data_IF_035918352113
#
_entry.id   IF_035918352113
#
_cell.length_a   1.000
_cell.length_b   1.000
_cell.length_c   1.000
_cell.angle_alpha   90.00
_cell.angle_beta   90.00
_cell.angle_gamma   90.00
#
_symmetry.space_group_name_H-M   'P 1'
#
loop_
_entity.id
_entity.type
_entity.pdbx_description
1 polymer ?
#
# COMPACT_ATOMS: atom_id res chain seq x y z
N UNK A 1 -78.39 -35.02 -54.01
CA UNK A 1 -76.45 -35.34 -54.07
C UNK A 1 -75.38 -34.64 -53.40
N UNK A 2 -75.25 -34.97 -52.16
CA UNK A 2 -73.69 -34.26 -51.63
C UNK A 2 -72.75 -33.66 -52.71
N UNK A 3 -72.10 -32.32 -52.30
CA UNK A 3 -71.01 -32.35 -50.72
C UNK A 3 -70.61 -31.19 -51.01
N UNK A 4 -70.80 -30.87 -49.70
CA UNK A 4 -69.70 -30.24 -48.39
C UNK A 4 -68.59 -29.34 -49.62
N UNK A 5 -68.58 -27.63 -49.42
CA UNK A 5 -67.70 -27.48 -49.23
C UNK A 5 -67.57 -26.53 -48.08
N UNK A 6 -68.01 -27.26 -46.59
CA UNK A 6 -67.79 -26.33 -45.44
C UNK A 6 -66.64 -26.11 -45.01
N UNK A 7 -66.37 -24.81 -45.35
CA UNK A 7 -65.39 -24.22 -44.61
C UNK A 7 -65.46 -22.80 -44.46
N UNK A 8 -65.58 -22.04 -43.31
CA UNK A 8 -65.96 -20.99 -42.56
C UNK A 8 -67.56 -20.31 -42.23
N UNK A 9 -67.90 -21.82 -41.73
CA UNK A 9 -69.28 -21.93 -41.01
C UNK A 9 -68.82 -21.66 -39.35
N UNK A 10 -67.80 -21.55 -39.24
CA UNK A 10 -67.15 -21.55 -37.39
C UNK A 10 -66.24 -20.50 -37.05
N UNK A 11 -65.86 -19.25 -37.89
CA UNK A 11 -65.42 -18.69 -36.91
C UNK A 11 -65.33 -17.31 -36.78
N UNK A 12 -66.81 -16.53 -36.99
CA UNK A 12 -67.15 -15.55 -37.53
C UNK A 12 -68.19 -15.38 -36.11
N UNK A 13 -68.94 -16.51 -35.70
CA UNK A 13 -70.14 -16.40 -35.16
C UNK A 13 -69.89 -16.04 -33.39
N UNK A 14 -68.43 -16.13 -32.41
CA UNK A 14 -68.23 -16.04 -31.28
C UNK A 14 -67.40 -14.61 -31.13
N UNK A 15 -67.54 -13.79 -31.38
CA UNK A 15 -67.03 -12.08 -31.03
C UNK A 15 -67.78 -11.09 -30.91
N UNK A 16 -67.94 -10.65 -30.08
CA UNK A 16 -69.10 -9.63 -29.68
C UNK A 16 -68.82 -8.76 -30.70
N UNK A 17 -69.41 -7.91 -31.39
CA UNK A 17 -69.46 -7.10 -32.68
C UNK A 17 -69.38 -5.22 -32.52
N UNK A 18 -69.73 -5.76 -30.65
CA UNK A 18 -69.19 -4.30 -30.22
C UNK A 18 -67.82 -3.63 -29.76
N UNK A 19 -67.37 -4.74 -29.91
CA UNK A 19 -65.61 -5.04 -29.82
C UNK A 19 -65.10 -3.98 -30.94
N UNK A 20 -65.71 -4.33 -32.05
CA UNK A 20 -64.98 -3.94 -33.72
C UNK A 20 -65.26 -2.56 -33.33
N UNK A 21 -65.52 -1.39 -32.76
CA UNK A 21 -65.34 -0.45 -32.49
C UNK A 21 -64.89 0.34 -31.85
N UNK A 22 -63.92 -0.54 -30.94
CA UNK A 22 -62.98 -0.50 -29.23
C UNK A 22 -61.91 -0.15 -30.30
N UNK A 23 -61.42 1.23 -30.71
CA UNK A 23 -60.14 1.35 -31.11
C UNK A 23 -58.83 0.98 -30.30
N UNK A 24 -58.29 -0.12 -30.73
CA UNK A 24 -56.93 -0.51 -29.96
C UNK A 24 -56.23 0.54 -29.35
N UNK A 25 -56.10 0.92 -28.23
CA UNK A 25 -55.39 1.62 -27.59
C UNK A 25 -54.14 1.02 -27.96
N UNK A 26 -53.21 1.33 -28.68
CA UNK A 26 -52.13 1.31 -28.92
C UNK A 26 -51.39 1.49 -27.52
N UNK A 27 -50.78 0.43 -27.15
CA UNK A 27 -49.81 0.41 -25.88
C UNK A 27 -49.43 2.12 -26.28
N UNK A 28 -48.48 2.51 -25.45
CA UNK A 28 -47.78 3.83 -25.58
C UNK A 28 -46.40 2.68 -25.90
N UNK A 29 -45.65 3.78 -26.86
CA UNK A 29 -44.27 3.70 -26.96
C UNK A 29 -43.68 3.28 -25.58
N UNK A 30 -43.07 1.93 -25.69
CA UNK A 30 -41.90 1.92 -24.33
C UNK A 30 -41.22 2.94 -24.70
N UNK A 31 -41.28 3.54 -23.50
CA UNK A 31 -40.84 4.84 -22.60
C UNK A 31 -39.57 4.42 -22.43
N UNK A 32 -38.27 4.45 -23.52
CA UNK A 32 -37.33 4.01 -22.83
C UNK A 32 -36.90 4.56 -21.50
N UNK A 33 -37.12 3.59 -20.14
CA UNK A 33 -36.08 4.14 -19.00
C UNK A 33 -34.84 4.19 -19.03
N UNK A 34 -34.14 4.47 -19.95
CA UNK A 34 -32.71 4.39 -20.01
C UNK A 34 -32.52 6.06 -20.51
N UNK A 35 -32.10 6.50 -19.11
CA UNK A 35 -32.01 8.26 -18.95
C UNK A 35 -30.54 8.69 -20.84
N UNK A 36 -31.43 9.14 -21.21
CA UNK A 36 -31.03 9.36 -22.51
C UNK A 36 -30.34 11.04 -22.71
N UNK A 37 -29.45 10.68 -21.18
CA UNK A 37 -28.76 11.85 -20.69
C UNK A 37 -27.38 11.75 -20.51
N UNK A 38 -26.01 12.63 -21.57
CA UNK A 38 -25.22 12.80 -21.39
C UNK A 38 -24.05 12.57 -20.13
N UNK A 39 -25.78 13.30 -18.66
CA UNK A 39 -25.16 13.15 -17.09
C UNK A 39 -24.76 11.97 -16.47
N UNK A 40 -25.24 10.66 -17.33
CA UNK A 40 -24.44 9.56 -16.60
C UNK A 40 -22.58 9.66 -17.61
N UNK A 41 -22.30 9.98 -18.32
CA UNK A 41 -20.90 10.31 -18.79
C UNK A 41 -19.99 11.47 -18.09
N UNK A 42 -20.98 12.34 -17.59
CA UNK A 42 -20.45 12.99 -16.73
C UNK A 42 -20.05 12.64 -15.70
N UNK A 43 -20.99 11.25 -15.04
CA UNK A 43 -20.73 10.93 -13.58
C UNK A 43 -19.63 9.74 -13.73
N UNK A 44 -19.65 9.07 -14.75
CA UNK A 44 -18.67 7.82 -15.03
C UNK A 44 -17.43 8.53 -14.92
N UNK A 45 -17.20 9.83 -15.79
CA UNK A 45 -15.99 10.88 -16.54
C UNK A 45 -15.65 11.00 -14.33
N UNK A 46 -16.30 11.67 -13.84
CA UNK A 46 -16.35 12.19 -12.61
C UNK A 46 -15.86 10.89 -11.62
N UNK A 47 -16.42 10.04 -11.56
CA UNK A 47 -16.45 8.72 -10.86
C UNK A 47 -14.55 7.97 -11.23
N UNK A 48 -14.30 8.00 -12.67
CA UNK A 48 -12.88 7.25 -13.20
C UNK A 48 -11.98 8.35 -12.32
N UNK A 49 -11.85 9.99 -12.72
CA UNK A 49 -11.02 10.84 -11.94
C UNK A 49 -10.97 10.40 -10.50
N UNK A 50 -11.71 10.32 -9.80
CA UNK A 50 -11.46 9.97 -8.32
C UNK A 50 -11.31 8.32 -8.08
N UNK A 51 -11.62 7.60 -8.82
CA UNK A 51 -11.00 6.08 -8.95
C UNK A 51 -9.75 6.52 -9.34
N UNK A 52 -8.96 7.08 -10.36
CA UNK A 52 -7.77 7.28 -10.94
C UNK A 52 -6.94 7.88 -9.71
N UNK A 53 -7.26 9.26 -9.37
CA UNK A 53 -7.01 9.51 -8.39
C UNK A 53 -6.61 8.55 -6.94
N UNK A 54 -7.53 7.72 -6.35
CA UNK A 54 -7.27 6.83 -5.58
C UNK A 54 -6.27 5.91 -5.69
N UNK A 55 -6.21 5.78 -7.24
CA UNK A 55 -5.05 4.37 -7.47
C UNK A 55 -3.84 5.38 -7.65
N UNK A 56 -3.81 6.04 -7.61
CA UNK A 56 -2.68 6.56 -8.00
C UNK A 56 -1.79 6.65 -6.54
N UNK A 57 -2.50 7.14 -5.24
CA UNK A 57 -2.55 7.78 -4.03
C UNK A 57 -2.29 6.11 -3.35
N UNK A 58 -2.92 5.22 -3.60
CA UNK A 58 -3.06 3.76 -3.31
C UNK A 58 -1.70 3.11 -3.71
N UNK A 59 -1.62 3.38 -5.35
CA UNK A 59 -0.08 3.15 -5.91
C UNK A 59 1.49 3.04 -5.50
N UNK A 60 1.40 4.56 -5.37
CA UNK A 60 2.10 5.35 -4.13
C UNK A 60 2.46 4.80 -2.87
N UNK A 61 1.63 4.66 -2.50
CA UNK A 61 1.63 3.76 -1.18
C UNK A 61 2.38 2.50 -0.82
N UNK A 62 1.61 1.98 -2.08
CA UNK A 62 2.10 0.49 -2.07
C UNK A 62 3.09 0.21 -2.30
N UNK A 63 3.77 1.00 -3.49
CA UNK A 63 5.16 1.41 -4.19
C UNK A 63 6.45 1.72 -2.57
N UNK A 64 5.96 2.22 -1.67
CA UNK A 64 6.66 2.56 -0.80
C UNK A 64 6.62 1.29 0.27
N UNK A 65 5.18 0.55 0.35
CA UNK A 65 5.04 -0.62 0.91
C UNK A 65 5.88 -1.90 0.84
N UNK A 66 5.94 -1.55 -0.13
CA UNK A 66 6.45 -3.04 -1.54
C UNK A 66 8.51 -3.29 -0.62
N UNK A 67 9.16 -2.40 -0.72
CA UNK A 67 10.57 -2.56 -0.03
C UNK A 67 10.36 -2.84 1.20
N UNK A 68 9.54 -2.67 2.58
CA UNK A 68 8.71 -3.01 3.27
C UNK A 68 9.28 -4.91 3.82
N UNK A 69 7.98 -4.88 2.77
CA UNK A 69 7.78 -6.35 2.64
C UNK A 69 8.81 -7.34 1.98
N UNK A 70 9.61 -6.48 1.07
CA UNK A 70 11.11 -7.52 0.61
C UNK A 70 12.11 -7.37 1.71
N UNK A 71 11.95 -6.53 2.54
CA UNK A 71 13.20 -6.64 3.55
C UNK A 71 12.85 -7.14 4.39
N UNK A 72 11.41 -7.07 5.20
CA UNK A 72 10.83 -8.26 6.00
C UNK A 72 11.14 -9.95 5.75
N UNK A 73 11.17 -10.25 4.65
CA UNK A 73 10.84 -11.37 4.03
C UNK A 73 12.87 -11.82 4.20
N UNK A 74 13.37 -11.13 3.84
CA UNK A 74 14.64 -11.44 4.29
C UNK A 74 15.23 -11.30 5.33
N UNK A 75 14.79 -10.16 6.08
CA UNK A 75 14.93 -10.35 7.54
C UNK A 75 14.47 -11.87 8.70
N UNK A 76 13.34 -12.27 7.64
CA UNK A 76 12.72 -13.62 8.49
C UNK A 76 13.78 -14.97 7.91
N UNK A 77 13.95 -14.74 6.90
CA UNK A 77 15.20 -15.71 5.94
C UNK A 77 16.60 -15.54 6.78
N UNK A 78 16.83 -14.98 7.71
CA UNK A 78 18.12 -14.79 8.53
C UNK A 78 18.19 -16.18 9.56
N UNK A 79 18.96 -17.00 9.70
CA UNK A 79 19.52 -17.61 10.37
C UNK A 79 20.18 -17.10 11.68
N UNK A 80 19.23 -17.33 12.58
CA UNK A 80 19.77 -17.13 14.05
C UNK A 80 21.62 -17.48 14.97
N UNK A 81 21.39 -18.53 14.15
CA UNK A 81 22.91 -19.46 14.41
C UNK A 81 23.93 -18.77 14.03
N UNK A 82 24.08 -18.12 12.86
CA UNK A 82 24.64 -17.37 12.21
C UNK A 82 25.51 -16.59 12.74
N UNK A 83 26.35 -16.55 13.52
CA UNK A 83 26.93 -15.61 14.33
C UNK A 83 28.33 -14.36 13.98
N UNK A 84 28.67 -15.02 12.44
CA UNK A 84 29.67 -14.84 11.54
C UNK A 84 28.77 -13.22 10.54
N UNK A 85 27.95 -14.47 9.58
CA UNK A 85 27.52 -13.50 9.05
C UNK A 85 26.11 -12.43 9.13
N UNK A 86 25.33 -12.78 10.04
CA UNK A 86 24.12 -11.63 10.53
C UNK A 86 24.40 -10.88 11.10
N UNK A 87 25.14 -10.57 11.76
CA UNK A 87 25.37 -9.13 12.01
C UNK A 87 25.85 -8.28 10.60
N UNK A 88 26.74 -8.55 10.03
CA UNK A 88 27.01 -8.08 8.57
C UNK A 88 25.61 -7.57 7.51
N UNK A 89 24.82 -9.20 7.67
CA UNK A 89 23.69 -8.92 6.38
C UNK A 89 22.55 -8.26 6.97
N UNK A 90 22.15 -8.28 8.30
CA UNK A 90 21.41 -6.77 9.16
C UNK A 90 21.96 -5.56 8.54
N UNK A 91 23.00 -5.00 8.61
CA UNK A 91 23.49 -4.10 8.18
C UNK A 91 23.78 -3.50 7.00
N UNK A 92 24.28 -4.31 6.00
CA UNK A 92 23.64 -3.91 4.50
C UNK A 92 22.21 -3.87 4.79
N UNK A 93 21.27 -4.84 5.00
CA UNK A 93 19.65 -4.98 4.86
C UNK A 93 18.98 -3.49 5.42
N UNK A 94 19.73 -3.09 6.54
CA UNK A 94 19.22 -1.95 6.71
C UNK A 94 19.57 -0.26 5.99
N UNK A 95 20.98 -0.46 5.66
CA UNK A 95 21.52 0.51 5.34
C UNK A 95 20.67 0.33 3.39
N UNK A 96 20.56 -0.58 2.97
CA UNK A 96 19.21 -0.89 1.68
C UNK A 96 17.89 -0.29 2.10
N UNK A 97 17.16 -0.46 3.07
CA UNK A 97 16.13 0.28 3.78
C UNK A 97 16.05 1.31 4.01
N UNK A 98 17.33 2.13 4.41
CA UNK A 98 17.59 3.57 4.37
C UNK A 98 17.60 4.29 3.00
N UNK A 99 18.64 3.62 2.34
CA UNK A 99 18.74 4.23 1.27
C UNK A 99 17.53 4.37 0.43
N UNK A 100 16.41 3.35 0.37
CA UNK A 100 14.76 3.36 -0.29
C UNK A 100 13.88 4.24 0.08
N UNK A 101 14.21 4.45 1.32
CA UNK A 101 13.06 4.91 2.07
C UNK A 101 13.50 6.53 2.36
N UNK A 102 14.65 6.93 2.46
CA UNK A 102 15.34 8.40 2.24
C UNK A 102 16.51 8.68 1.06
N UNK A 103 15.14 8.92 0.24
CA UNK A 103 15.86 9.30 -1.38
C UNK A 103 16.80 10.94 -1.36
N UNK A 104 16.58 11.37 -0.20
CA UNK A 104 17.09 12.73 -0.48
C UNK A 104 18.05 12.93 0.23
N UNK A 105 18.20 12.06 1.52
CA UNK A 105 19.17 12.08 2.30
C UNK A 105 20.17 10.57 2.31
N UNK A 106 20.14 10.04 0.95
CA UNK A 106 20.96 8.94 0.42
C UNK A 106 22.20 8.58 0.77
N UNK A 107 22.71 10.16 0.55
CA UNK A 107 24.13 10.29 0.40
C UNK A 107 24.86 9.94 1.77
N UNK A 108 23.99 10.79 2.55
CA UNK A 108 24.32 10.89 4.39
C UNK A 108 24.43 9.02 4.60
N UNK A 109 23.05 8.69 4.29
CA UNK A 109 22.39 7.22 5.11
C UNK A 109 23.49 6.84 4.72
N UNK A 110 23.88 6.79 3.52
CA UNK A 110 25.12 5.25 2.47
C UNK A 110 26.59 6.22 3.12
N UNK A 111 26.92 7.07 3.81
CA UNK A 111 28.41 7.18 4.44
C UNK A 111 28.16 6.90 5.98
N UNK A 112 27.22 6.78 6.23
CA UNK A 112 27.07 6.78 7.84
C UNK A 112 27.10 5.09 8.11
N UNK A 113 27.95 5.17 9.33
CA UNK A 113 28.72 3.88 9.92
C UNK A 113 29.45 4.03 11.02
N UNK A 114 29.24 2.89 12.60
CA UNK A 114 29.16 2.71 13.41
C UNK A 114 28.13 3.87 14.26
N UNK A 115 28.62 4.29 15.53
CA UNK A 115 27.63 5.16 15.94
C UNK A 115 26.75 6.63 15.62
N UNK A 116 27.19 6.64 14.74
CA UNK A 116 26.29 7.39 13.80
C UNK A 116 25.53 7.15 13.01
N UNK A 117 25.35 5.87 12.79
CA UNK A 117 24.84 5.04 11.82
C UNK A 117 23.27 4.93 13.14
N UNK A 118 23.67 4.57 14.34
CA UNK A 118 22.31 4.10 15.39
C UNK A 118 21.88 5.28 15.36
N UNK A 119 22.63 6.41 15.78
CA UNK A 119 22.12 7.96 16.20
C UNK A 119 20.94 8.42 14.77
N UNK A 120 21.18 7.90 13.43
CA UNK A 120 20.77 8.25 12.65
C UNK A 120 19.01 7.32 12.51
N UNK A 121 19.60 5.68 12.80
CA UNK A 121 18.11 4.95 13.05
C UNK A 121 17.56 5.80 14.08
N UNK A 122 17.80 6.07 15.17
CA UNK A 122 16.80 6.36 16.03
C UNK A 122 16.48 7.50 15.39
N UNK A 123 17.15 8.45 15.00
CA UNK A 123 15.78 10.08 14.67
C UNK A 123 14.89 9.45 13.78
N UNK A 124 15.06 8.38 12.59
CA UNK A 124 14.24 7.94 12.19
C UNK A 124 12.76 7.61 12.50
N UNK A 125 12.90 7.55 13.86
CA UNK A 125 11.82 6.84 14.97
C UNK A 125 11.16 7.35 16.03
N UNK A 126 9.80 6.96 15.77
CA UNK A 126 9.57 8.19 17.19
C UNK A 126 9.67 7.76 18.54
N UNK A 127 9.74 6.33 18.46
CA UNK A 127 9.48 5.65 19.60
C UNK A 127 11.20 4.96 19.86
N UNK A 128 12.03 5.42 21.04
CA UNK A 128 13.68 4.68 21.06
C UNK A 128 12.87 3.30 20.71
N UNK A 129 13.94 3.31 19.46
CA UNK A 129 14.28 2.39 19.23
C UNK A 129 15.52 1.75 20.15
N UNK A 130 15.78 0.08 20.25
CA UNK A 130 16.75 0.08 21.43
C UNK A 130 18.32 0.06 20.84
N UNK A 131 18.35 0.74 19.52
CA UNK A 131 19.60 0.72 18.89
C UNK A 131 20.43 1.59 19.73
N UNK A 132 20.01 2.53 20.29
CA UNK A 132 21.52 3.25 21.56
C UNK A 132 21.79 2.52 22.63
N UNK A 133 21.65 1.15 22.30
CA UNK A 133 22.09 0.23 23.68
C UNK A 133 23.36 -0.28 23.55
N UNK A 134 24.09 -1.22 24.56
CA UNK A 134 24.97 -1.15 24.75
C UNK A 134 25.02 -2.99 23.41
N UNK A 135 24.28 -3.26 23.00
CA UNK A 135 24.42 -4.31 22.40
C UNK A 135 24.33 -3.55 20.33
N UNK A 136 24.16 -2.68 20.34
CA UNK A 136 23.77 -2.13 19.00
C UNK A 136 25.55 -1.32 19.09
N UNK A 137 25.98 -0.48 19.69
CA UNK A 137 27.46 -0.43 19.63
C UNK A 137 28.27 -1.71 19.61
N UNK A 138 27.74 -2.71 20.22
CA UNK A 138 28.42 -4.28 20.28
C UNK A 138 27.92 -4.68 19.20
N UNK A 139 27.35 -4.57 18.24
CA UNK A 139 26.78 -4.95 16.97
C UNK A 139 28.16 -3.94 15.81
N UNK A 140 28.31 -2.64 16.16
CA UNK A 140 28.51 -2.11 14.95
C UNK A 140 29.91 -2.27 15.18
N UNK A 141 30.48 -3.14 16.55
CA UNK A 141 32.08 -3.43 16.87
C UNK A 141 32.24 -4.59 16.36
N UNK A 142 31.67 -5.46 16.06
CA UNK A 142 31.29 -6.75 15.55
C UNK A 142 31.16 -6.60 14.04
N UNK A 143 31.16 -5.65 13.48
CA UNK A 143 31.03 -5.71 12.05
C UNK A 143 32.79 -5.44 11.55
N UNK A 144 33.46 -4.46 12.48
CA UNK A 144 34.81 -4.28 12.29
C UNK A 144 35.79 -5.17 12.75
N UNK A 145 35.70 -5.34 13.90
CA UNK A 145 36.51 -6.13 14.87
C UNK A 145 35.98 -7.44 15.13
N UNK A 146 37.21 -8.30 14.69
CA UNK A 146 36.82 -10.22 15.12
C UNK A 146 36.69 -10.38 16.70
N UNK A 147 37.42 -9.72 17.22
CA UNK A 147 37.60 -9.54 19.01
C UNK A 147 36.18 -9.74 19.32
N UNK A 148 35.03 -8.84 19.21
CA UNK A 148 33.95 -8.24 18.99
C UNK A 148 33.03 -9.17 18.36
N UNK A 149 32.98 -9.80 17.38
CA UNK A 149 32.61 -11.11 16.68
C UNK A 149 32.44 -12.14 17.58
N UNK A 150 33.61 -12.62 18.31
CA UNK A 150 33.78 -13.59 19.07
C UNK A 150 32.70 -13.72 20.42
N UNK A 151 32.81 -12.38 20.80
CA UNK A 151 31.70 -12.56 22.12
C UNK A 151 30.29 -12.48 21.61
N UNK A 152 30.11 -12.36 20.00
CA UNK A 152 28.78 -12.21 19.49
C UNK A 152 28.01 -13.79 19.64
N UNK A 153 26.76 -13.96 19.95
CA UNK A 153 25.83 -15.20 20.13
C UNK A 153 25.03 -15.23 19.36
N UNK A 154 24.30 -16.25 19.63
CA UNK A 154 23.06 -16.18 19.27
C UNK A 154 21.55 -15.37 19.23
N UNK A 155 21.81 -15.39 21.01
CA UNK A 155 20.95 -14.39 21.55
C UNK A 155 20.88 -12.77 21.32
N UNK A 156 21.93 -12.64 21.14
CA UNK A 156 22.37 -10.91 20.55
C UNK A 156 21.68 -11.01 18.52
N UNK A 157 21.96 -11.78 18.32
CA UNK A 157 21.32 -12.00 17.01
C UNK A 157 19.51 -11.79 16.84
N UNK A 158 18.91 -12.50 18.00
CA UNK A 158 17.68 -12.43 18.16
C UNK A 158 17.22 -11.36 18.58
N UNK A 159 18.13 -10.12 19.75
CA UNK A 159 17.52 -9.08 19.62
C UNK A 159 17.72 -8.42 18.76
N UNK A 160 18.85 -8.52 17.72
CA UNK A 160 19.00 -7.13 16.74
C UNK A 160 17.91 -7.58 15.31
N UNK A 161 17.97 -8.80 15.36
CA UNK A 161 16.81 -9.07 14.52
C UNK A 161 15.38 -8.60 14.85
N UNK A 162 15.05 -8.37 16.27
CA UNK A 162 13.89 -7.75 16.64
C UNK A 162 13.87 -6.80 16.77
N UNK A 163 15.12 -5.83 16.90
CA UNK A 163 15.23 -4.19 16.91
C UNK A 163 15.08 -4.01 15.31
N UNK A 164 15.76 -4.98 14.26
CA UNK A 164 15.40 -4.01 12.78
C UNK A 164 14.12 -4.45 12.52
N UNK A 165 13.34 -5.38 12.66
CA UNK A 165 11.86 -5.94 12.24
C UNK A 165 11.01 -4.56 12.86
N UNK A 166 11.49 -4.32 14.32
CA UNK A 166 10.49 -3.39 14.58
C UNK A 166 10.83 -1.92 14.15
N UNK A 167 11.80 -1.25 14.33
CA UNK A 167 12.28 -0.20 13.37
C UNK A 167 11.64 -0.02 11.96
N UNK A 168 12.02 -1.29 11.13
CA UNK A 168 11.37 -1.76 9.86
C UNK A 168 9.91 -1.39 9.79
N UNK A 169 9.29 -1.53 10.77
CA UNK A 169 7.83 -1.14 10.88
C UNK A 169 7.12 0.15 11.23
N UNK A 170 8.50 0.67 12.10
CA UNK A 170 8.16 1.98 12.84
C UNK A 170 8.33 3.21 12.36
N UNK A 171 9.55 3.16 10.99
CA UNK A 171 10.68 3.86 10.51
C UNK A 171 9.36 4.77 9.90
N UNK A 172 9.81 6.21 10.08
CA UNK A 172 9.07 7.53 9.18
C UNK A 172 10.02 6.76 7.80
N UNK A 173 8.74 7.53 7.14
CA UNK A 173 9.63 7.83 5.37
C UNK A 173 10.17 9.16 5.51
N UNK A 174 10.69 9.49 4.30
CA UNK A 174 11.23 11.29 4.07
C UNK A 174 10.50 12.00 4.14
N UNK A 175 8.94 12.00 3.55
CA UNK A 175 7.90 13.06 3.81
C UNK A 175 7.76 13.31 4.57
N UNK A 176 7.66 12.41 6.19
CA UNK A 176 7.22 12.99 7.08
C UNK A 176 8.25 13.21 8.33
N UNK A 177 9.34 12.56 7.79
CA UNK A 177 10.92 13.21 8.49
C UNK A 177 11.00 14.90 7.99
N UNK A 178 10.24 15.74 6.71
CA UNK A 178 10.82 16.99 6.43
C UNK A 178 9.97 17.52 7.29
N UNK A 179 8.65 16.93 7.29
CA UNK A 179 7.32 17.83 7.98
C UNK A 179 7.89 18.27 9.84
N UNK A 180 8.52 17.09 10.46
CA UNK A 180 8.95 16.90 11.92
C UNK A 180 9.85 17.86 11.96
N UNK A 181 11.01 18.04 11.10
CA UNK A 181 12.18 19.06 10.91
C UNK A 181 11.47 20.45 10.77
N UNK A 182 10.71 20.67 10.02
CA UNK A 182 10.46 21.88 9.97
C UNK A 182 9.11 22.94 10.85
N UNK A 183 8.59 21.40 11.70
CA UNK A 183 7.97 22.27 12.89
C UNK A 183 8.82 22.58 13.93
N UNK A 184 10.01 21.62 14.44
CA UNK A 184 11.12 22.19 14.97
C UNK A 184 11.82 23.31 14.82
N UNK A 185 12.08 23.90 14.00
CA UNK A 185 12.63 24.89 13.52
C UNK A 185 12.00 26.01 13.82
N UNK A 186 10.68 26.19 13.54
CA UNK A 186 9.53 26.94 14.08
C UNK A 186 9.11 27.48 15.08
N UNK A 187 8.98 26.30 15.91
CA UNK A 187 9.23 26.75 17.39
C UNK A 187 10.54 27.28 18.11
N UNK A 188 11.71 26.83 17.42
CA UNK A 188 13.16 27.33 18.08
C UNK A 188 12.97 28.23 17.71
N UNK A 189 12.41 29.20 16.63
CA UNK A 189 12.61 30.74 15.86
C UNK A 189 11.66 31.64 16.65
N UNK A 190 10.85 31.30 17.55
CA UNK A 190 10.10 31.95 18.61
C UNK A 190 10.58 32.27 20.12
N UNK A 191 11.78 31.40 20.29
CA UNK A 191 12.30 31.59 21.74
C UNK A 191 13.34 32.35 21.63
N UNK A 192 14.23 33.15 20.30
CA UNK A 192 15.21 33.77 20.13
C UNK A 192 14.83 35.37 19.83
#
# INVERSE_FOLDING_TARGET
MADVDNANLVGDAFGNLLLRDMVQINAPEQISFLPQTWGWLVVCLVLALFIGRYLLLAGQKYWRNRYRKKLHSKLLACDVSDCSHTPRFIHQLLQQACLQAYRKQSLTAGQLQGPAFLVFLDSCTQDSTEFDSAIGELWQQALYLPLALSEWSAAHNQVLILSAQRWLKLHIDDAELGTHQRGDDHDRNKHD
#
